data_IF_882225800408
#
_entry.id   IF_882225800408
#
_cell.length_a   1.000
_cell.length_b   1.000
_cell.length_c   1.000
_cell.angle_alpha   90.00
_cell.angle_beta   90.00
_cell.angle_gamma   90.00
#
_symmetry.space_group_name_H-M   'P 1'
#
loop_
_entity.id
_entity.type
_entity.pdbx_description
1 polymer ?
#
# COMPACT_ATOMS: atom_id res chain seq x y z
N UNK A 1 5.91 4.54 4.31
CA UNK A 1 4.48 4.39 5.49
C UNK A 1 3.73 5.32 5.14
N UNK A 2 3.54 6.71 4.66
CA UNK A 2 2.57 7.03 4.31
C UNK A 2 1.77 7.53 3.10
N UNK A 3 2.69 6.32 2.22
CA UNK A 3 2.35 6.15 0.81
C UNK A 3 2.52 4.38 0.81
N UNK A 4 2.14 3.93 1.61
CA UNK A 4 2.17 2.26 1.37
C UNK A 4 1.50 1.56 1.91
N UNK A 5 1.30 2.42 3.24
CA UNK A 5 0.47 1.64 4.56
C UNK A 5 1.50 0.41 5.28
N UNK A 6 2.36 0.24 5.52
CA UNK A 6 3.38 -0.97 5.81
C UNK A 6 3.60 -0.58 7.06
N UNK A 7 3.40 -1.56 7.65
CA UNK A 7 3.84 -1.15 9.04
C UNK A 7 5.53 -1.33 9.51
N UNK A 8 6.07 -0.12 10.67
CA UNK A 8 6.85 0.20 11.10
C UNK A 8 8.15 -1.00 11.51
N UNK A 9 7.55 -2.23 11.77
CA UNK A 9 8.47 -3.15 11.70
C UNK A 9 8.68 -4.34 10.56
N UNK A 10 7.48 -3.89 9.48
CA UNK A 10 8.48 -4.69 8.27
C UNK A 10 9.18 -3.77 7.78
N UNK A 11 9.25 -2.46 8.22
CA UNK A 11 10.02 -1.31 7.36
C UNK A 11 10.94 -1.82 7.53
N UNK A 12 11.53 -1.73 8.84
CA UNK A 12 12.98 -1.94 9.41
C UNK A 12 13.89 -2.86 8.96
N UNK A 13 13.15 -4.19 8.21
CA UNK A 13 13.80 -5.23 7.44
C UNK A 13 13.95 -5.11 5.39
N UNK A 14 13.51 -4.16 5.19
CA UNK A 14 13.38 -4.20 3.95
C UNK A 14 14.80 -3.70 3.13
N UNK A 15 15.13 -4.34 2.16
CA UNK A 15 16.50 -4.00 1.86
C UNK A 15 16.44 -3.39 -0.02
N UNK A 16 17.40 -2.99 -0.62
CA UNK A 16 16.92 -2.20 -1.52
C UNK A 16 16.16 -3.69 -2.73
N UNK A 17 17.12 -4.91 -3.00
CA UNK A 17 16.37 -5.64 -3.33
C UNK A 17 14.84 -5.96 -3.37
N UNK A 18 13.98 -5.44 -2.42
CA UNK A 18 13.05 -6.13 -2.21
C UNK A 18 11.36 -5.02 -2.84
N UNK A 19 12.53 -3.98 -3.27
CA UNK A 19 11.99 -2.48 -3.76
C UNK A 19 11.91 -2.35 -5.71
N UNK A 20 11.34 -2.98 -6.28
CA UNK A 20 11.32 -2.53 -7.81
C UNK A 20 10.16 -1.01 -8.18
N UNK A 21 10.64 -0.56 -9.08
CA UNK A 21 9.78 0.69 -9.44
C UNK A 21 9.06 0.38 -11.00
N UNK A 22 8.15 0.09 -11.13
CA UNK A 22 6.91 -0.34 -11.77
C UNK A 22 5.67 0.80 -12.31
N UNK A 23 5.82 0.65 -13.99
CA UNK A 23 4.62 1.33 -13.92
C UNK A 23 2.93 1.17 -14.04
N UNK A 24 2.29 1.88 -13.33
CA UNK A 24 0.91 1.36 -12.76
C UNK A 24 0.37 1.13 -14.25
N UNK A 25 -0.50 0.12 -14.48
CA UNK A 25 -1.56 -0.38 -15.49
C UNK A 25 -2.64 0.22 -15.82
N UNK A 26 -3.33 0.95 -14.39
CA UNK A 26 -4.58 1.93 -14.29
C UNK A 26 -4.34 2.98 -14.29
N UNK A 27 -3.16 3.35 -14.01
CA UNK A 27 -3.29 5.00 -13.96
C UNK A 27 -2.06 5.64 -14.83
N UNK A 28 -0.91 4.72 -15.28
CA UNK A 28 -0.04 5.13 -15.81
C UNK A 28 1.40 6.06 -15.15
N UNK A 29 1.07 6.09 -13.62
CA UNK A 29 2.37 6.33 -12.90
C UNK A 29 3.13 5.30 -12.54
N UNK A 30 4.31 5.87 -12.01
CA UNK A 30 5.21 5.16 -11.49
C UNK A 30 5.03 5.30 -10.01
N UNK A 31 4.91 3.58 -9.85
CA UNK A 31 5.12 3.08 -8.27
C UNK A 31 5.30 2.13 -8.15
N UNK A 32 6.22 2.21 -6.45
CA UNK A 32 6.93 0.69 -5.77
C UNK A 32 6.19 -0.24 -5.82
N UNK A 33 6.91 -1.51 -6.39
CA UNK A 33 5.85 -2.78 -5.93
C UNK A 33 7.30 -3.35 -4.94
N UNK A 34 6.82 -3.47 -3.25
CA UNK A 34 7.78 -4.05 -2.57
C UNK A 34 7.09 -5.60 -1.97
N UNK A 35 7.87 -5.97 -1.81
CA UNK A 35 8.15 -7.66 -1.25
C UNK A 35 8.08 -7.63 -0.37
N UNK A 36 7.65 -7.84 1.01
CA UNK A 36 8.03 -7.38 2.13
C UNK A 36 7.89 -8.92 3.05
N UNK A 37 8.63 -9.29 3.79
CA UNK A 37 9.12 -9.80 4.32
C UNK A 37 8.66 -9.87 6.12
N UNK A 38 8.21 -10.72 6.91
CA UNK A 38 7.63 -10.48 8.21
C UNK A 38 6.95 -11.73 8.76
N UNK A 39 6.94 -11.86 10.18
CA UNK A 39 6.05 -12.62 11.09
C UNK A 39 4.79 -13.42 10.57
N UNK A 40 4.46 -13.19 9.70
CA UNK A 40 3.12 -13.55 8.57
C UNK A 40 3.48 -14.39 7.05
N UNK A 41 4.81 -14.33 7.09
CA UNK A 41 5.83 -14.80 6.00
C UNK A 41 6.00 -13.95 4.73
N UNK A 42 6.01 -14.03 3.42
CA UNK A 42 6.11 -13.03 2.53
C UNK A 42 5.01 -12.54 1.60
N UNK A 43 4.14 -11.32 1.29
CA UNK A 43 3.53 -10.62 1.04
C UNK A 43 4.15 -9.37 0.27
N UNK A 44 3.53 -8.48 -0.64
CA UNK A 44 3.15 -7.74 -0.95
C UNK A 44 2.57 -6.44 -0.81
N UNK A 45 3.09 -5.22 -1.55
CA UNK A 45 2.55 -3.96 -1.38
C UNK A 45 2.77 -3.35 -2.67
N UNK A 46 2.21 -2.84 -2.37
CA UNK A 46 2.13 -1.26 -3.87
C UNK A 46 2.22 0.13 -3.23
N UNK A 47 2.73 1.43 -3.50
CA UNK A 47 2.89 2.49 -2.99
C UNK A 47 2.06 3.28 -3.85
N UNK A 48 1.78 4.10 -3.19
CA UNK A 48 1.06 5.54 -4.02
C UNK A 48 2.63 6.14 -5.26
N UNK A 49 2.51 6.85 -5.97
CA UNK A 49 3.30 7.41 -7.07
C UNK A 49 4.60 8.28 -5.90
N UNK A 50 3.88 8.98 -5.03
CA UNK A 50 4.94 10.29 -4.07
C UNK A 50 6.18 9.02 -3.53
N UNK A 51 6.01 7.80 -3.25
CA UNK A 51 6.81 7.07 -2.78
C UNK A 51 8.11 6.85 -3.53
N UNK A 52 8.25 7.27 -4.90
CA UNK A 52 8.95 6.94 -6.23
C UNK A 52 10.22 8.15 -5.78
N UNK A 53 9.59 8.99 -5.97
CA UNK A 53 10.95 10.24 -5.84
C UNK A 53 11.99 9.86 -4.84
N UNK A 54 10.66 9.89 -3.19
CA UNK A 54 11.99 9.57 -1.74
C UNK A 54 12.63 8.12 -2.17
N UNK A 55 12.13 7.29 -2.73
CA UNK A 55 12.83 6.04 -3.24
C UNK A 55 14.13 6.44 -3.62
N UNK A 56 13.88 6.93 -5.28
CA UNK A 56 15.47 6.86 -6.13
C UNK A 56 16.12 8.14 -5.14
N UNK A 57 16.04 8.82 -4.55
CA UNK A 57 16.40 9.83 -3.74
C UNK A 57 17.36 8.72 -2.64
N UNK A 58 16.88 7.85 -2.45
CA UNK A 58 17.23 6.68 -0.62
C UNK A 58 18.38 6.10 -2.03
N UNK A 59 18.14 5.42 -3.47
CA UNK A 59 19.15 4.15 -3.94
C UNK A 59 19.72 5.38 -4.32
N UNK A 60 19.98 6.34 -4.72
CA UNK A 60 21.09 7.66 -5.49
C UNK A 60 22.20 7.99 -4.41
N UNK A 61 21.42 7.71 -2.87
CA UNK A 61 22.44 8.56 -1.94
C UNK A 61 23.36 7.76 -1.46
N UNK A 62 24.81 8.06 -1.56
CA UNK A 62 26.20 7.14 -1.22
C UNK A 62 26.33 7.21 0.18
N UNK A 63 26.62 6.00 0.91
CA UNK A 63 26.39 5.65 1.89
C UNK A 63 28.16 5.39 2.49
N UNK A 64 27.75 5.77 3.77
CA UNK A 64 29.59 5.41 4.20
C UNK A 64 29.76 3.86 4.42
N UNK A 65 30.92 3.35 3.82
CA UNK A 65 31.70 1.92 4.03
C UNK A 65 31.76 1.62 5.14
N UNK A 66 30.88 0.59 5.67
CA UNK A 66 30.68 0.41 7.32
C UNK A 66 32.08 0.09 7.71
N UNK A 67 33.11 -0.40 6.70
CA UNK A 67 34.11 -1.27 6.95
C UNK A 67 35.49 -0.42 7.25
N UNK A 68 35.13 1.13 7.22
CA UNK A 68 36.57 2.21 6.97
C UNK A 68 37.01 2.05 7.89
N UNK A 69 38.78 1.56 8.58
CA UNK A 69 39.30 1.49 9.72
C UNK A 69 39.63 2.59 10.18
N UNK A 70 39.16 2.87 11.40
CA UNK A 70 38.89 3.67 12.33
C UNK A 70 40.26 5.33 12.24
N UNK A 71 41.57 4.47 11.85
CA UNK A 71 42.56 5.34 11.73
C UNK A 71 43.23 6.38 10.44
N UNK A 72 42.24 6.81 9.56
CA UNK A 72 42.02 7.25 8.29
C UNK A 72 41.18 8.18 8.49
N UNK A 73 40.89 9.49 9.36
CA UNK A 73 40.33 10.68 9.58
C UNK A 73 39.55 11.67 8.51
N UNK A 74 40.49 11.20 7.22
CA UNK A 74 40.46 12.26 6.38
C UNK A 74 39.54 12.37 4.45
N UNK A 75 38.94 10.55 4.88
CA UNK A 75 38.31 10.22 3.55
C UNK A 75 36.76 9.44 3.96
N UNK A 76 35.89 9.46 3.97
CA UNK A 76 34.64 8.25 4.71
C UNK A 76 34.16 8.17 3.22
N UNK A 77 34.61 7.38 2.58
CA UNK A 77 34.73 6.29 1.28
C UNK A 77 33.04 6.48 1.25
N UNK A 78 32.07 6.99 0.34
CA UNK A 78 30.63 6.68 0.10
C UNK A 78 30.83 6.10 -1.07
N UNK A 79 29.90 4.68 -1.17
CA UNK A 79 29.49 3.82 -2.31
C UNK A 79 28.09 3.82 -2.08
N UNK A 80 27.81 3.49 -3.65
CA UNK A 80 26.28 3.17 -4.02
C UNK A 80 25.75 2.49 -2.65
N UNK A 81 24.38 2.41 -2.39
CA UNK A 81 24.09 1.06 -1.55
C UNK A 81 24.17 -0.14 -2.80
N UNK A 82 24.43 -1.25 -1.89
CA UNK A 82 24.11 -2.51 -2.20
C UNK A 82 22.63 -3.16 -2.32
N UNK A 83 22.26 -3.76 -3.23
CA UNK A 83 20.98 -4.39 -3.68
C UNK A 83 20.58 -5.06 -1.67
N UNK A 84 21.36 -5.54 -1.41
CA UNK A 84 20.83 -6.44 -0.09
C UNK A 84 21.23 -5.56 0.91
N UNK A 85 21.56 -4.24 1.19
CA UNK A 85 21.59 -3.17 1.98
C UNK A 85 19.97 -2.88 2.43
N UNK A 86 20.00 -2.68 3.74
CA UNK A 86 18.55 -2.46 4.28
C UNK A 86 18.49 -1.14 3.65
N UNK A 87 16.99 -0.91 3.24
CA UNK A 87 16.68 0.63 3.09
C UNK A 87 16.86 2.13 4.36
N UNK A 88 16.58 1.32 5.46
CA UNK A 88 16.68 1.64 6.61
C UNK A 88 17.40 1.50 7.81
N UNK A 89 19.25 1.75 7.42
CA UNK A 89 19.99 1.16 8.01
C UNK A 89 20.07 1.82 10.11
N UNK A 90 19.17 2.83 9.79
CA UNK A 90 19.29 3.53 11.12
C UNK A 90 17.76 3.49 11.68
N UNK A 91 17.57 4.09 13.13
CA UNK A 91 16.48 4.28 13.44
C UNK A 91 15.52 5.58 13.64
N UNK A 92 14.55 5.36 12.68
CA UNK A 92 14.24 6.82 11.87
C UNK A 92 13.06 7.37 13.01
N UNK A 93 12.86 6.85 14.35
CA UNK A 93 12.09 6.50 15.32
C UNK A 93 12.45 8.13 15.68
N UNK A 94 13.66 8.55 16.45
CA UNK A 94 14.34 10.00 16.73
C UNK A 94 13.63 10.80 15.70
N UNK A 95 14.33 10.94 14.90
CA UNK A 95 14.07 11.90 13.53
C UNK A 95 12.66 12.30 13.27
N UNK A 96 11.83 11.26 13.18
CA UNK A 96 10.21 11.34 13.39
C UNK A 96 9.82 12.28 14.41
N UNK A 97 10.19 11.93 15.36
CA UNK A 97 9.40 12.57 16.75
C UNK A 97 10.19 13.66 16.64
N UNK A 98 11.09 13.94 16.31
CA UNK A 98 11.81 16.03 16.08
C UNK A 98 11.13 16.17 15.54
N UNK A 99 10.53 16.10 13.90
CA UNK A 99 9.70 16.42 13.34
C UNK A 99 8.89 16.80 14.01
N UNK A 100 8.08 15.90 14.35
CA UNK A 100 6.40 16.01 15.03
C UNK A 100 6.53 16.86 16.33
N UNK A 101 7.60 17.10 17.02
CA UNK A 101 7.66 18.24 18.31
C UNK A 101 7.86 19.62 17.71
N UNK A 102 8.75 19.59 16.78
CA UNK A 102 8.89 21.07 16.07
C UNK A 102 7.82 21.32 15.10
N UNK A 103 7.03 20.87 14.57
CA UNK A 103 5.80 21.24 14.27
C UNK A 103 4.57 21.08 15.04
N UNK A 104 4.97 21.00 15.98
CA UNK A 104 3.56 20.33 17.46
C UNK A 104 2.73 19.99 16.89
N UNK A 105 2.77 18.60 16.36
CA UNK A 105 2.13 17.62 15.65
C UNK A 105 2.65 16.11 16.48
N UNK A 106 3.46 16.62 17.79
CA UNK A 106 3.65 15.29 18.93
C UNK A 106 2.25 14.26 19.27
N UNK A 107 1.40 15.63 19.84
CA UNK A 107 0.04 14.78 20.78
C UNK A 107 -1.06 15.06 19.59
N UNK A 108 -1.66 13.95 19.54
CA UNK A 108 -3.52 14.23 19.08
C UNK A 108 -4.23 15.26 20.22
N UNK A 109 -5.46 15.46 19.57
CA UNK A 109 -6.50 16.39 20.60
C UNK A 109 -6.85 15.68 21.57
N UNK A 110 -6.47 14.18 21.85
CA UNK A 110 -6.67 13.39 22.74
C UNK A 110 -5.68 13.33 23.89
N UNK A 111 -4.48 13.89 23.88
CA UNK A 111 -3.32 14.24 23.87
C UNK A 111 -2.78 12.72 23.83
N UNK A 112 -2.67 11.83 22.70
CA UNK A 112 -1.85 10.75 22.61
C UNK A 112 -1.57 10.85 21.52
N UNK A 113 0.41 10.53 21.43
CA UNK A 113 1.57 10.21 20.94
C UNK A 113 1.45 9.99 19.97
N UNK A 114 1.61 11.01 18.31
CA UNK A 114 1.44 10.20 17.49
C UNK A 114 2.90 9.41 17.17
N UNK A 115 3.06 8.24 16.59
CA UNK A 115 3.78 7.29 15.99
C UNK A 115 4.15 7.33 14.89
N UNK A 116 5.12 6.08 13.71
CA UNK A 116 5.40 5.73 13.03
C UNK A 116 4.22 5.10 12.63
N UNK A 117 3.28 4.73 13.44
CA UNK A 117 1.57 3.61 13.14
C UNK A 117 0.91 4.83 12.88
N UNK A 118 0.48 6.19 13.61
CA UNK A 118 -0.18 7.24 12.88
C UNK A 118 0.16 7.59 11.40
N UNK A 119 0.90 7.44 11.01
CA UNK A 119 1.24 7.15 8.99
C UNK A 119 0.86 6.52 8.60
N UNK A 120 0.29 5.30 9.44
CA UNK A 120 -0.05 4.10 8.70
C UNK A 120 -1.52 4.22 8.43
N UNK A 121 -2.24 4.78 9.44
CA UNK A 121 -3.55 4.87 10.00
C UNK A 121 -4.03 6.31 8.83
N UNK A 122 -2.91 6.92 8.87
CA UNK A 122 -3.38 8.23 7.99
C UNK A 122 -3.23 7.65 6.55
N UNK A 123 -2.76 6.37 6.25
CA UNK A 123 -2.68 6.12 5.01
C UNK A 123 -4.42 5.18 4.62
N UNK A 124 -4.62 4.50 5.73
CA UNK A 124 -5.61 3.60 5.74
C UNK A 124 -6.41 4.40 5.52
N UNK A 125 -7.17 5.67 5.94
CA UNK A 125 -8.13 6.49 6.47
C UNK A 125 -8.42 7.43 5.01
N UNK A 126 -7.07 7.92 4.48
CA UNK A 126 -7.19 8.52 3.10
C UNK A 126 -7.31 7.56 2.05
N UNK A 127 -6.75 6.66 1.87
CA UNK A 127 -7.30 5.56 0.62
C UNK A 127 -9.03 5.54 0.91
N UNK A 128 -9.31 4.82 2.00
CA UNK A 128 -10.59 4.66 2.39
C UNK A 128 -11.42 6.05 2.04
N UNK A 129 -11.11 6.94 2.53
CA UNK A 129 -11.87 8.33 1.90
C UNK A 129 -11.89 8.70 0.44
N UNK A 130 -10.69 8.53 0.04
CA UNK A 130 -11.07 8.40 -1.47
C UNK A 130 -11.52 7.29 -2.54
N UNK A 131 -12.67 6.48 -1.38
CA UNK A 131 -13.08 5.37 -2.34
C UNK A 131 -12.46 4.05 -2.35
N UNK A 132 -11.46 4.18 -1.60
CA UNK A 132 -10.80 2.89 -1.95
C UNK A 132 -11.47 1.55 -1.62
N UNK A 133 -11.36 0.20 -1.80
CA UNK A 133 -12.07 -0.85 -1.51
C UNK A 133 -11.44 -1.35 -0.35
N UNK A 134 -12.05 -1.56 0.67
CA UNK A 134 -11.74 -2.10 1.99
C UNK A 134 -10.93 -3.16 1.74
N UNK A 135 -11.11 -4.18 1.26
CA UNK A 135 -10.30 -5.50 0.60
C UNK A 135 -9.16 -5.19 0.58
N UNK A 136 -9.51 -4.37 -0.89
CA UNK A 136 -7.84 -4.19 -1.46
C UNK A 136 -6.73 -3.23 -0.85
N UNK A 137 -7.13 -2.43 0.22
CA UNK A 137 -6.58 -1.49 1.42
C UNK A 137 -6.09 -2.30 2.52
N UNK A 138 -6.82 -3.75 2.65
CA UNK A 138 -6.39 -4.82 3.73
C UNK A 138 -5.35 -5.63 3.43
N UNK A 139 -5.32 -5.88 1.88
CA UNK A 139 -4.58 -6.87 1.36
C UNK A 139 -3.49 -6.10 1.25
N UNK A 140 -3.13 -4.95 0.53
CA UNK A 140 -2.03 -3.79 0.36
C UNK A 140 -1.31 -3.83 1.79
N UNK A 141 -1.97 -3.78 2.86
CA UNK A 141 -1.55 -2.98 4.69
C UNK A 141 -1.69 -4.58 5.35
N UNK A 142 -1.64 -5.25 4.66
CA UNK A 142 -1.54 -7.15 5.30
C UNK A 142 -2.22 -6.91 7.02
N UNK A 143 -3.30 -6.51 6.59
CA UNK A 143 -4.21 -6.90 7.77
C UNK A 143 -5.29 -7.17 7.23
N UNK A 144 -6.34 -7.77 8.43
CA UNK A 144 -7.55 -7.67 8.36
C UNK A 144 -8.40 -6.89 7.65
N UNK A 145 -9.58 -7.30 7.05
CA UNK A 145 -11.06 -6.17 6.82
C UNK A 145 -11.34 -5.86 8.29
N UNK A 146 -11.55 -7.17 8.97
CA UNK A 146 -12.14 -6.75 10.39
C UNK A 146 -11.24 -5.61 11.35
N UNK A 147 -10.15 -5.35 10.74
CA UNK A 147 -9.66 -4.99 11.81
C UNK A 147 -9.61 -3.35 11.44
N UNK A 148 -9.71 -3.13 9.91
CA UNK A 148 -9.89 -1.79 9.11
C UNK A 148 -11.18 -1.41 9.68
N UNK A 149 -12.19 -2.49 9.53
CA UNK A 149 -13.39 -2.07 9.45
C UNK A 149 -13.37 -1.85 11.38
N UNK A 150 -13.11 -2.05 12.30
CA UNK A 150 -13.36 -1.77 13.96
C UNK A 150 -12.25 -0.75 14.23
N UNK A 151 -11.39 -0.20 13.80
CA UNK A 151 -10.43 1.09 13.92
C UNK A 151 -10.90 2.17 13.06
N UNK A 152 -11.75 1.78 11.80
CA UNK A 152 -11.71 3.30 10.72
C UNK A 152 -13.83 2.75 10.40
N UNK A 153 -13.95 2.34 11.47
CA UNK A 153 -15.83 2.26 11.18
C UNK A 153 -16.47 3.37 10.86
N UNK A 154 -16.15 4.66 12.03
CA UNK A 154 -16.35 6.04 11.31
C UNK A 154 -16.26 6.35 10.70
N UNK A 155 -15.37 6.29 9.52
CA UNK A 155 -15.09 6.86 8.12
C UNK A 155 -15.79 6.09 7.15
N UNK A 156 -16.01 4.78 7.19
CA UNK A 156 -17.07 3.89 7.00
C UNK A 156 -18.36 4.48 6.88
N UNK A 157 -19.06 4.68 7.58
CA UNK A 157 -20.05 4.85 7.79
C UNK A 157 -20.78 6.30 6.62
N UNK A 158 -19.65 7.32 6.26
CA UNK A 158 -20.03 8.22 4.87
C UNK A 158 -20.24 7.56 3.78
N UNK A 159 -19.06 6.01 3.63
CA UNK A 159 -18.69 5.93 2.18
C UNK A 159 -19.82 4.93 1.90
N UNK A 160 -20.90 4.47 2.48
CA UNK A 160 -22.05 3.81 1.83
C UNK A 160 -22.60 4.40 0.93
N UNK A 161 -22.34 3.78 -0.42
CA UNK A 161 -22.73 3.98 -1.38
C UNK A 161 -23.83 3.26 -1.38
N UNK A 162 -25.25 3.51 -1.22
CA UNK A 162 -26.12 3.03 -1.51
C UNK A 162 -26.69 2.48 -2.89
N UNK A 163 -26.07 2.96 -3.70
CA UNK A 163 -26.22 1.99 -5.42
C UNK A 163 -25.32 0.57 -5.16
N UNK A 164 -24.44 0.66 -4.79
CA UNK A 164 -23.77 -0.46 -4.23
C UNK A 164 -24.23 -1.56 -3.78
N UNK A 165 -25.18 -0.67 -2.78
CA UNK A 165 -25.81 -1.98 -1.72
C UNK A 165 -27.42 -2.54 -2.10
N UNK A 166 -27.88 -1.44 -2.87
CA UNK A 166 -28.82 -1.69 -4.02
C UNK A 166 -28.97 -2.34 -4.95
N UNK A 167 -28.25 -3.43 -5.28
CA UNK A 167 -27.59 -4.11 -6.58
C UNK A 167 -29.50 -4.93 -6.99
N UNK A 168 -30.20 -4.65 -7.44
CA UNK A 168 -31.53 -5.63 -7.80
C UNK A 168 -30.49 -6.27 -8.60
N UNK A 169 -30.66 -7.59 -8.61
CA UNK A 169 -29.91 -8.58 -10.48
C UNK A 169 -31.00 -8.11 -11.03
N UNK A 170 -30.67 -7.69 -11.85
CA UNK A 170 -31.32 -8.05 -13.41
C UNK A 170 -31.74 -9.41 -14.18
N UNK A 171 -32.99 -9.72 -13.52
CA UNK A 171 -33.77 -11.05 -13.77
C UNK A 171 -33.16 -11.53 -15.59
N UNK A 172 -32.52 -12.41 -15.40
CA UNK A 172 -32.28 -13.44 -16.49
C UNK A 172 -33.42 -13.09 -17.55
N UNK A 173 -32.98 -12.49 -19.07
CA UNK A 173 -34.54 -12.71 -19.70
C UNK A 173 -34.81 -13.73 -20.30
N UNK A 174 -35.72 -14.57 -20.04
CA UNK A 174 -35.90 -16.11 -20.23
C UNK A 174 -35.92 -15.83 -21.89
N UNK A 175 -35.24 -16.49 -22.75
CA UNK A 175 -35.03 -17.19 -24.12
C UNK A 175 -36.53 -17.47 -24.21
N UNK A 176 -36.96 -16.93 -25.02
CA UNK A 176 -38.40 -17.10 -25.96
C UNK A 176 -37.99 -18.50 -26.19
N UNK A 177 -38.64 -20.00 -25.93
CA UNK A 177 -38.56 -21.25 -26.49
C UNK A 177 -38.94 -20.76 -28.41
N UNK A 178 -38.13 -20.63 -29.06
CA UNK A 178 -38.70 -21.26 -30.09
C UNK A 178 -39.83 -21.80 -30.86
N UNK A 179 -40.64 -22.22 -30.62
CA UNK A 179 -41.98 -22.51 -30.57
C UNK A 179 -42.03 -23.02 -32.53
N UNK A 180 -41.98 -24.73 -32.18
CA UNK A 180 -42.44 -25.59 -33.00
C UNK A 180 -42.58 -24.88 -34.17
N UNK A 181 -42.39 -25.00 -35.47
CA UNK A 181 -43.15 -25.55 -36.90
C UNK A 181 -42.40 -26.51 -37.88
N UNK A 182 -42.95 -27.71 -37.10
CA UNK A 182 -42.76 -28.95 -37.98
C UNK A 182 -44.51 -29.21 -38.25
N UNK A 183 -45.42 -28.32 -38.87
CA UNK A 183 -46.66 -29.10 -39.33
C UNK A 183 -46.27 -29.33 -40.82
N UNK A 184 -46.95 -30.29 -41.37
CA UNK A 184 -46.33 -31.45 -42.20
C UNK A 184 -46.09 -30.77 -43.93
N UNK A 185 -45.98 -31.27 -44.71
CA UNK A 185 -46.26 -31.55 -46.20
C UNK A 185 -45.42 -32.84 -46.54
N UNK A 186 -46.37 -33.76 -46.94
CA UNK A 186 -46.56 -35.08 -47.35
C UNK A 186 -47.09 -34.59 -48.33
N UNK A 187 -47.48 -34.77 -49.64
CA UNK A 187 -48.28 -35.67 -50.73
C UNK A 187 -46.96 -36.19 -51.64
N UNK A 188 -47.81 -36.98 -52.56
CA UNK A 188 -47.56 -38.43 -53.14
C UNK A 188 -46.35 -37.98 -54.60
N UNK A 189 -45.82 -38.22 -55.02
CA UNK A 189 -45.43 -39.53 -56.03
C UNK A 189 -44.95 -40.46 -56.48
#
# INVERSE_FOLDING_TARGET
MANTGLRPDEIKHLEFRDVEIVTDDYSGEEILEIEVRGKRGVGYCKSMPGAVRPFERLRDRPRPVADAPDDDLDEVKAEPPKHTDKLFPNEFKKMFNRILEDNNLKFDRNGKARTAYSLRHSYICFRLLEGADIYQVAKNCRTSVEMIEKHYAAHLKDMIDTSLVNVRRERPKRRDEATKDASGDRPEA
#
